data_IF_541824533825
#
_entry.id   IF_541824533825
#
_cell.length_a   1.000
_cell.length_b   1.000
_cell.length_c   1.000
_cell.angle_alpha   90.00
_cell.angle_beta   90.00
_cell.angle_gamma   90.00
#
_symmetry.space_group_name_H-M   'P 1'
#
loop_
_entity.id
_entity.type
_entity.pdbx_description
1 polymer ?
#
# COMPACT_ATOMS: atom_id res chain seq x y z
N UNK A 1 39.49 -34.81 -26.73
CA UNK A 1 39.13 -32.69 -27.33
C UNK A 1 37.95 -32.63 -27.27
N UNK A 2 37.53 -32.21 -26.74
CA UNK A 2 36.02 -31.49 -26.17
C UNK A 2 35.87 -30.31 -26.77
N UNK A 3 34.64 -29.81 -28.16
CA UNK A 3 34.54 -28.52 -28.72
C UNK A 3 33.56 -27.86 -27.92
N UNK A 4 34.50 -27.14 -27.05
CA UNK A 4 33.69 -25.95 -26.77
C UNK A 4 32.74 -25.54 -27.18
N UNK A 5 31.32 -25.22 -26.73
CA UNK A 5 30.27 -24.97 -27.41
C UNK A 5 31.02 -23.26 -27.05
N UNK A 6 31.11 -22.62 -28.68
CA UNK A 6 30.89 -21.41 -29.34
C UNK A 6 29.72 -20.45 -28.50
N UNK A 7 30.54 -20.08 -27.27
CA UNK A 7 29.27 -19.08 -27.00
C UNK A 7 29.22 -18.20 -27.87
N UNK A 8 27.83 -17.64 -28.11
CA UNK A 8 27.82 -16.79 -29.25
C UNK A 8 27.96 -15.13 -28.52
N UNK A 9 29.31 -14.67 -28.67
CA UNK A 9 29.85 -13.58 -28.69
C UNK A 9 29.92 -12.60 -29.39
N UNK A 10 29.12 -11.86 -29.71
CA UNK A 10 28.83 -10.43 -29.88
C UNK A 10 29.94 -9.51 -29.71
N UNK A 11 30.20 -8.44 -31.23
CA UNK A 11 30.62 -7.55 -31.16
C UNK A 11 30.35 -6.23 -30.25
N UNK A 12 30.96 -5.02 -29.49
CA UNK A 12 30.52 -4.05 -29.26
C UNK A 12 29.32 -3.47 -29.96
N UNK A 13 29.61 -3.38 -30.79
CA UNK A 13 28.58 -3.07 -32.26
C UNK A 13 27.13 -3.39 -32.68
N UNK A 14 27.41 -4.88 -32.22
CA UNK A 14 26.18 -6.18 -32.63
C UNK A 14 25.33 -5.86 -30.83
N UNK A 15 26.38 -5.74 -29.89
CA UNK A 15 25.71 -5.91 -28.64
C UNK A 15 25.01 -4.49 -28.43
N UNK A 16 26.04 -2.81 -29.07
CA UNK A 16 25.02 -2.15 -28.79
C UNK A 16 23.83 -1.74 -29.25
N UNK A 17 23.83 -1.89 -30.50
CA UNK A 17 22.71 -2.62 -31.39
C UNK A 17 21.36 -3.09 -30.68
N UNK A 18 21.48 -4.20 -29.75
CA UNK A 18 20.79 -5.24 -28.98
C UNK A 18 19.81 -4.27 -28.03
N UNK A 19 20.82 -3.42 -28.03
CA UNK A 19 20.92 -2.52 -26.06
C UNK A 19 19.89 -1.25 -26.84
N UNK A 20 20.21 -0.74 -28.41
CA UNK A 20 19.39 0.42 -28.76
C UNK A 20 20.20 1.40 -28.37
N UNK A 21 21.39 1.49 -27.98
CA UNK A 21 22.59 2.17 -27.25
C UNK A 21 24.12 2.55 -28.39
N UNK A 22 24.51 3.52 -27.77
CA UNK A 22 25.73 3.83 -29.16
C UNK A 22 26.93 2.98 -28.47
N UNK A 23 27.63 2.84 -29.18
CA UNK A 23 29.11 1.87 -28.81
C UNK A 23 29.70 2.68 -27.71
N UNK A 24 29.76 4.18 -27.93
CA UNK A 24 30.12 4.85 -26.91
C UNK A 24 29.93 4.78 -25.21
N UNK A 25 28.43 4.45 -25.04
CA UNK A 25 28.06 4.36 -24.25
C UNK A 25 28.05 2.59 -23.43
N UNK A 26 27.83 1.85 -24.45
CA UNK A 26 28.15 0.11 -24.09
C UNK A 26 29.24 0.25 -23.56
N UNK A 27 30.88 0.97 -23.55
CA UNK A 27 31.95 1.54 -23.28
C UNK A 27 32.11 1.94 -22.18
N UNK A 28 31.45 2.95 -21.90
CA UNK A 28 31.33 3.53 -20.63
C UNK A 28 30.78 2.62 -19.37
N UNK A 29 29.64 1.85 -19.96
CA UNK A 29 28.79 1.01 -18.96
C UNK A 29 29.76 -0.48 -18.48
N UNK A 30 30.41 -0.65 -19.60
CA UNK A 30 31.48 -1.88 -19.87
C UNK A 30 32.61 -1.40 -18.35
N UNK A 31 33.47 -0.48 -18.25
CA UNK A 31 34.33 0.26 -17.89
C UNK A 31 33.73 0.38 -16.42
N UNK A 32 32.01 0.60 -15.97
CA UNK A 32 31.81 0.68 -14.37
C UNK A 32 32.01 -0.56 -14.49
N UNK A 33 31.33 -1.76 -14.91
CA UNK A 33 31.58 -2.88 -14.72
C UNK A 33 32.59 -3.51 -14.47
N UNK A 34 33.81 -3.34 -15.21
CA UNK A 34 35.62 -3.67 -14.71
C UNK A 34 35.54 -3.20 -13.23
N UNK A 35 35.39 -1.57 -13.51
CA UNK A 35 35.37 -0.63 -11.71
C UNK A 35 34.86 -1.34 -10.82
N UNK A 36 33.82 -1.71 -10.92
CA UNK A 36 32.94 -2.45 -9.74
C UNK A 36 33.41 -3.53 -9.24
N UNK A 37 33.48 -4.60 -10.40
CA UNK A 37 34.05 -5.79 -10.10
C UNK A 37 35.70 -6.15 -9.85
N UNK A 38 36.30 -4.91 -9.67
CA UNK A 38 37.12 -5.03 -9.70
C UNK A 38 38.37 -6.08 -10.54
N UNK A 39 37.38 -6.70 -12.03
CA UNK A 39 38.01 -7.23 -12.71
C UNK A 39 37.94 -6.36 -13.77
N UNK A 40 39.55 -6.13 -14.51
CA UNK A 40 39.97 -5.13 -15.52
C UNK A 40 39.62 -6.23 -17.08
N UNK A 41 39.49 -7.90 -16.83
CA UNK A 41 39.32 -8.63 -17.91
C UNK A 41 38.18 -9.12 -17.86
N UNK A 42 36.73 -8.38 -16.97
CA UNK A 42 35.52 -9.05 -16.82
C UNK A 42 34.88 -9.04 -17.91
N UNK A 43 35.30 -8.81 -18.69
CA UNK A 43 34.24 -8.99 -20.82
C UNK A 43 35.53 -9.85 -21.40
N UNK A 44 35.38 -11.09 -22.23
CA UNK A 44 36.30 -11.37 -23.07
C UNK A 44 36.55 -10.62 -24.06
N UNK A 45 37.77 -10.73 -24.59
CA UNK A 45 38.39 -10.29 -25.33
C UNK A 45 38.82 -10.91 -26.61
N UNK A 46 38.80 -9.92 -28.06
CA UNK A 46 39.48 -10.73 -29.32
C UNK A 46 40.83 -10.20 -29.27
N UNK A 47 41.87 -10.82 -30.16
CA UNK A 47 43.29 -10.67 -30.49
C UNK A 47 43.18 -8.83 -30.90
N UNK A 48 42.36 -8.07 -31.37
CA UNK A 48 42.58 -6.76 -31.36
C UNK A 48 41.81 -5.82 -29.99
N UNK A 49 41.73 -6.71 -28.93
CA UNK A 49 41.74 -6.11 -27.25
C UNK A 49 39.96 -5.05 -27.47
N UNK A 50 39.33 -5.67 -28.75
CA UNK A 50 37.93 -5.44 -28.31
C UNK A 50 36.91 -6.29 -27.64
N UNK A 51 36.22 -5.63 -26.39
CA UNK A 51 34.82 -6.54 -25.90
C UNK A 51 34.30 -6.99 -26.21
N UNK A 52 33.96 -8.38 -26.00
CA UNK A 52 33.02 -9.29 -26.59
C UNK A 52 31.89 -9.86 -25.59
N UNK A 53 30.85 -9.86 -25.75
CA UNK A 53 29.43 -9.95 -25.18
C UNK A 53 28.51 -11.29 -25.04
N UNK A 54 28.55 -11.87 -24.10
CA UNK A 54 27.27 -12.78 -23.97
C UNK A 54 26.42 -12.02 -24.42
N UNK A 55 25.34 -12.84 -24.39
CA UNK A 55 23.90 -12.59 -24.47
C UNK A 55 23.45 -12.21 -22.77
N UNK A 56 24.19 -13.07 -22.02
CA UNK A 56 23.64 -12.62 -20.59
C UNK A 56 24.37 -10.87 -20.24
N UNK A 57 25.26 -11.00 -20.62
CA UNK A 57 25.82 -9.50 -20.42
C UNK A 57 24.90 -8.62 -20.81
N UNK A 58 24.17 -8.25 -22.11
CA UNK A 58 23.13 -7.87 -22.38
C UNK A 58 21.74 -7.53 -21.80
N UNK A 59 21.79 -8.82 -21.41
CA UNK A 59 20.47 -8.70 -20.49
C UNK A 59 20.78 -8.07 -18.92
N UNK A 60 22.32 -8.89 -18.49
CA UNK A 60 22.15 -7.59 -17.08
C UNK A 60 22.38 -6.41 -17.36
N UNK A 61 22.93 -5.49 -18.42
CA UNK A 61 22.99 -4.20 -18.92
C UNK A 61 21.49 -3.56 -19.05
N UNK A 62 20.60 -4.46 -19.22
CA UNK A 62 19.00 -3.77 -19.53
C UNK A 62 19.08 -3.38 -17.84
N UNK A 63 18.95 -4.50 -17.45
CA UNK A 63 18.84 -4.79 -15.48
C UNK A 63 19.29 -3.38 -15.34
N UNK A 64 20.56 -3.36 -15.06
CA UNK A 64 21.83 -2.29 -15.01
C UNK A 64 21.02 -0.83 -14.80
N UNK A 65 20.58 -0.99 -16.19
CA UNK A 65 20.19 0.69 -16.51
C UNK A 65 18.81 0.92 -16.02
N UNK A 66 18.23 -0.08 -15.80
CA UNK A 66 16.73 -0.20 -15.27
C UNK A 66 17.12 -0.03 -13.49
N UNK A 67 17.61 -0.68 -13.14
CA UNK A 67 17.75 -0.21 -11.63
C UNK A 67 18.54 1.47 -11.55
N UNK A 68 18.99 1.56 -12.12
CA UNK A 68 19.98 2.71 -12.40
C UNK A 68 18.63 4.24 -11.99
N UNK A 69 17.56 3.83 -12.62
CA UNK A 69 16.16 4.56 -12.84
C UNK A 69 15.53 4.67 -11.62
N UNK A 70 15.79 3.96 -10.48
CA UNK A 70 15.50 4.38 -9.22
C UNK A 70 15.67 5.48 -8.05
N UNK A 71 14.68 5.47 -7.25
CA UNK A 71 15.47 6.28 -6.80
C UNK A 71 16.43 6.11 -5.57
N UNK A 72 17.61 7.22 -5.30
CA UNK A 72 18.72 7.18 -4.72
C UNK A 72 19.88 5.83 -5.45
N UNK A 73 19.76 5.70 -6.74
CA UNK A 73 20.36 4.43 -7.53
C UNK A 73 21.12 5.07 -8.28
N UNK A 74 22.37 4.89 -8.37
CA UNK A 74 23.35 4.91 -9.65
C UNK A 74 23.82 3.30 -10.35
N UNK A 75 24.52 3.90 -11.52
CA UNK A 75 24.70 3.13 -12.35
C UNK A 75 25.54 1.60 -12.03
N UNK A 76 26.41 2.71 -10.90
CA UNK A 76 27.80 1.89 -10.59
C UNK A 76 27.20 1.08 -9.21
N UNK A 77 26.25 1.05 -8.27
CA UNK A 77 25.38 1.01 -7.47
C UNK A 77 24.59 0.03 -8.07
N UNK A 78 23.98 -0.06 -8.90
CA UNK A 78 23.39 -1.26 -9.74
C UNK A 78 24.20 -2.27 -10.33
N UNK A 79 25.25 -1.81 -11.39
CA UNK A 79 26.60 -2.72 -11.66
C UNK A 79 27.01 -3.45 -10.76
N UNK A 80 27.07 -2.95 -9.47
CA UNK A 80 27.29 -4.11 -8.26
C UNK A 80 26.62 -5.03 -7.95
N UNK A 81 25.50 -4.81 -7.79
CA UNK A 81 24.12 -5.92 -7.86
C UNK A 81 24.14 -7.09 -8.50
N UNK A 82 24.29 -6.87 -9.93
CA UNK A 82 24.06 -7.22 -11.03
C UNK A 82 25.23 -7.99 -11.67
N UNK A 83 26.48 -7.24 -11.57
CA UNK A 83 27.48 -8.30 -11.61
C UNK A 83 28.37 -8.73 -10.45
N UNK A 84 28.88 -9.95 -10.47
CA UNK A 84 29.47 -10.26 -9.14
C UNK A 84 30.94 -10.07 -9.10
N UNK A 85 31.63 -9.59 -8.46
CA UNK A 85 33.00 -9.60 -8.16
C UNK A 85 33.66 -10.61 -8.40
N UNK A 86 35.13 -10.89 -9.29
CA UNK A 86 35.76 -11.99 -10.28
C UNK A 86 36.36 -12.43 -8.48
N UNK A 87 36.93 -11.75 -7.23
CA UNK A 87 37.22 -12.21 -6.58
C UNK A 87 36.51 -12.22 -5.64
N UNK A 88 34.81 -12.98 -5.41
CA UNK A 88 34.38 -14.08 -5.42
C UNK A 88 35.01 -15.54 -5.35
N UNK A 89 36.46 -15.46 -5.34
CA UNK A 89 36.65 -16.96 -4.62
C UNK A 89 36.14 -16.90 -3.44
N UNK A 90 35.09 -18.15 -3.52
CA UNK A 90 34.46 -18.80 -2.24
C UNK A 90 35.81 -18.94 -1.11
N UNK A 91 36.01 -18.12 -0.34
CA UNK A 91 37.29 -17.85 0.62
C UNK A 91 35.88 -18.16 1.60
N UNK A 92 35.52 -19.72 1.83
CA UNK A 92 34.88 -19.68 3.32
C UNK A 92 35.62 -18.89 4.42
N UNK A 93 35.10 -17.94 4.69
CA UNK A 93 36.01 -16.81 5.68
C UNK A 93 34.92 -17.11 6.64
N UNK A 94 35.55 -17.60 8.06
CA UNK A 94 34.62 -17.56 9.24
C UNK A 94 33.89 -16.36 9.46
N UNK A 95 33.97 -15.16 8.81
CA UNK A 95 33.07 -14.09 9.25
C UNK A 95 32.21 -14.09 8.41
N UNK A 96 32.11 -14.91 7.69
CA UNK A 96 30.34 -14.81 7.18
C UNK A 96 29.44 -16.00 7.85
N UNK A 97 30.21 -16.79 8.20
CA UNK A 97 28.86 -17.42 9.25
C UNK A 97 28.56 -16.46 10.55
N UNK A 98 29.23 -15.74 11.12
CA UNK A 98 28.44 -15.02 11.92
C UNK A 98 27.59 -14.02 11.44
N UNK A 99 28.17 -13.37 10.35
CA UNK A 99 27.23 -12.13 9.89
C UNK A 99 25.90 -12.91 9.26
N UNK A 100 25.69 -14.76 8.96
CA UNK A 100 25.01 -15.24 8.20
C UNK A 100 23.89 -15.50 9.58
N UNK A 101 24.53 -16.16 11.09
CA UNK A 101 23.91 -15.99 12.22
C UNK A 101 23.35 -14.50 12.47
N UNK A 102 23.59 -13.93 12.53
CA UNK A 102 23.07 -12.16 13.20
C UNK A 102 22.21 -11.78 12.35
N UNK A 103 21.93 -12.47 10.66
CA UNK A 103 20.81 -12.51 9.97
C UNK A 103 19.51 -13.64 10.19
N UNK A 104 20.36 -14.80 10.74
CA UNK A 104 19.16 -15.76 11.06
C UNK A 104 18.58 -15.21 11.86
N UNK A 105 19.07 -14.75 13.46
CA UNK A 105 18.63 -14.13 14.64
C UNK A 105 17.70 -12.85 14.11
N UNK A 106 18.61 -12.08 13.56
CA UNK A 106 17.40 -10.97 12.68
C UNK A 106 16.22 -11.30 12.19
N UNK A 107 16.02 -12.03 11.24
CA UNK A 107 14.60 -12.79 10.80
C UNK A 107 13.91 -13.35 11.70
N UNK A 108 14.70 -14.22 12.68
CA UNK A 108 14.06 -14.59 13.64
C UNK A 108 13.08 -13.89 14.61
N UNK A 109 13.34 -12.39 14.75
CA UNK A 109 13.13 -11.73 15.62
C UNK A 109 11.85 -11.34 14.72
N UNK A 110 12.21 -10.30 13.76
CA UNK A 110 11.26 -9.88 12.73
C UNK A 110 10.28 -10.65 12.60
N UNK A 111 10.40 -12.16 12.12
CA UNK A 111 9.04 -12.75 12.12
C UNK A 111 8.49 -13.27 13.43
N UNK A 112 9.29 -12.78 14.86
CA UNK A 112 8.37 -12.91 15.90
C UNK A 112 7.40 -11.36 16.23
N UNK A 113 8.39 -10.30 16.03
CA UNK A 113 7.70 -9.07 15.46
C UNK A 113 6.51 -8.97 14.98
N UNK A 114 6.23 -9.71 13.80
CA UNK A 114 5.38 -9.53 12.79
C UNK A 114 4.03 -10.21 12.88
N UNK A 115 4.61 -11.42 13.77
CA UNK A 115 3.94 -12.35 14.71
C UNK A 115 2.71 -11.90 15.54
N UNK A 116 3.40 -11.10 16.44
CA UNK A 116 2.80 -10.04 17.16
C UNK A 116 1.80 -9.19 16.64
N UNK A 117 2.48 -8.37 15.99
CA UNK A 117 1.80 -7.67 14.65
C UNK A 117 0.36 -7.86 13.93
N UNK A 118 0.34 -9.12 13.72
CA UNK A 118 -0.93 -10.14 12.92
C UNK A 118 -1.40 -10.01 14.25
N UNK A 119 -1.24 -10.68 15.44
CA UNK A 119 -2.13 -10.66 16.65
C UNK A 119 -2.99 -9.45 17.00
N UNK A 120 -2.44 -8.61 17.09
CA UNK A 120 -2.90 -6.98 17.51
C UNK A 120 -3.68 -6.22 16.54
N UNK A 121 -3.35 -6.74 14.98
CA UNK A 121 -4.07 -6.42 13.98
C UNK A 121 -5.33 -6.96 14.06
N UNK A 122 -5.33 -8.24 14.69
CA UNK A 122 -6.72 -8.82 14.64
C UNK A 122 -7.85 -8.42 15.64
N UNK A 123 -6.56 -8.33 17.49
CA UNK A 123 -7.52 -7.99 18.30
C UNK A 123 -7.80 -6.45 18.31
N UNK A 124 -7.24 -5.20 17.64
CA UNK A 124 -7.97 -4.00 16.65
C UNK A 124 -9.20 -4.15 15.78
N UNK A 125 -8.97 -5.66 14.96
CA UNK A 125 -10.34 -5.23 14.09
C UNK A 125 -11.38 -5.67 14.67
N UNK A 126 -11.42 -6.77 15.76
CA UNK A 126 -12.46 -7.30 16.53
C UNK A 126 -13.17 -5.97 17.41
N UNK A 127 -12.37 -5.27 18.20
CA UNK A 127 -12.61 -4.48 18.87
C UNK A 127 -13.50 -3.30 17.91
N UNK A 128 -12.99 -2.96 16.61
CA UNK A 128 -13.56 -1.78 15.49
C UNK A 128 -14.81 -2.40 15.53
N UNK A 129 -15.22 -3.77 14.89
CA UNK A 129 -16.47 -4.18 14.69
C UNK A 129 -17.35 -3.97 16.26
N UNK A 130 -16.99 -4.55 17.00
CA UNK A 130 -17.79 -4.27 18.57
C UNK A 130 -18.11 -3.13 18.84
N UNK A 131 -17.41 -2.10 18.49
CA UNK A 131 -17.36 -0.48 18.41
C UNK A 131 -18.76 -0.23 17.77
N UNK A 132 -18.09 -0.52 16.39
CA UNK A 132 -19.11 -0.46 15.24
C UNK A 132 -20.89 -1.31 15.52
N UNK A 133 -21.23 -2.27 16.39
CA UNK A 133 -22.26 -2.69 16.57
C UNK A 133 -22.92 -1.74 17.95
N UNK A 134 -22.08 -1.79 18.75
CA UNK A 134 -22.25 -0.77 19.80
C UNK A 134 -23.02 0.53 19.08
N UNK A 135 -22.19 1.34 18.10
CA UNK A 135 -22.69 2.57 17.54
C UNK A 135 -24.05 2.26 16.89
N UNK A 136 -24.18 0.91 16.37
CA UNK A 136 -25.57 0.66 15.50
C UNK A 136 -26.85 0.46 16.46
N UNK A 137 -26.44 0.02 17.53
CA UNK A 137 -27.18 -0.15 18.54
C UNK A 137 -27.74 1.08 19.71
N UNK A 138 -27.08 1.67 19.40
CA UNK A 138 -26.94 3.59 20.48
C UNK A 138 -27.75 3.97 18.89
N UNK A 139 -27.27 3.70 17.85
CA UNK A 139 -28.42 5.01 16.83
C UNK A 139 -29.32 4.60 17.05
N UNK A 140 -30.21 2.75 16.92
CA UNK A 140 -31.20 2.48 16.72
C UNK A 140 -31.81 2.63 18.56
N UNK A 141 -31.99 3.05 19.51
CA UNK A 141 -32.14 3.25 20.70
C UNK A 141 -32.15 5.13 20.27
N UNK A 142 -31.53 5.24 20.15
CA UNK A 142 -31.43 7.23 19.74
C UNK A 142 -33.14 7.20 19.06
N UNK A 143 -33.19 6.43 18.13
CA UNK A 143 -34.08 6.91 16.88
C UNK A 143 -35.39 6.25 17.52
N UNK A 144 -35.51 5.31 18.38
CA UNK A 144 -36.67 4.85 19.07
C UNK A 144 -37.02 5.76 20.04
N UNK A 145 -36.25 6.15 20.60
CA UNK A 145 -36.28 7.33 21.83
C UNK A 145 -36.72 8.36 21.18
N UNK A 146 -36.56 9.32 20.40
CA UNK A 146 -37.20 10.26 19.47
C UNK A 146 -38.42 10.13 19.28
N UNK A 147 -38.77 8.70 18.56
CA UNK A 147 -40.16 8.32 18.09
C UNK A 147 -41.10 8.62 19.14
N UNK A 148 -40.70 7.70 20.40
CA UNK A 148 -41.42 8.00 21.23
C UNK A 148 -41.72 9.37 21.93
N UNK A 149 -40.70 10.24 22.04
CA UNK A 149 -40.38 11.60 22.35
C UNK A 149 -41.45 12.55 21.90
N UNK A 150 -41.82 12.42 19.92
CA UNK A 150 -42.45 12.73 19.02
C UNK A 150 -44.10 11.91 19.55
N UNK A 151 -43.87 10.80 19.38
CA UNK A 151 -45.20 10.40 19.53
C UNK A 151 -46.26 10.79 21.01
N UNK A 152 -45.38 11.00 22.38
CA UNK A 152 -46.02 11.66 23.28
C UNK A 152 -46.45 13.17 23.10
N UNK A 153 -45.80 14.06 22.22
CA UNK A 153 -45.93 15.55 22.23
C UNK A 153 -47.34 15.24 20.93
N UNK A 154 -47.43 14.40 20.28
CA UNK A 154 -48.75 14.30 19.24
C UNK A 154 -49.67 14.04 20.02
N UNK A 155 -49.64 12.92 21.00
CA UNK A 155 -50.84 12.86 21.76
C UNK A 155 -50.93 13.68 22.97
N UNK A 156 -50.27 14.41 23.50
CA UNK A 156 -50.36 15.56 24.07
C UNK A 156 -51.24 16.64 23.46
N UNK A 157 -50.85 16.94 22.05
CA UNK A 157 -51.27 18.29 21.80
C UNK A 157 -53.58 17.55 21.22
N UNK A 158 -53.00 16.28 20.81
CA UNK A 158 -54.66 15.73 20.13
C UNK A 158 -55.65 15.48 21.32
N UNK A 159 -54.90 15.27 22.90
CA UNK A 159 -55.56 14.83 24.22
C UNK A 159 -55.87 16.35 24.71
N UNK A 160 -55.03 17.68 24.50
CA UNK A 160 -55.81 18.92 24.88
C UNK A 160 -56.54 19.47 23.76
N UNK A 161 -56.35 19.10 22.52
CA UNK A 161 -57.38 19.67 21.43
C UNK A 161 -58.69 19.01 21.54
N UNK A 162 -59.14 17.88 22.08
CA UNK A 162 -60.40 17.02 22.26
C UNK A 162 -60.72 17.34 23.81
N UNK A 163 -60.27 17.33 24.50
CA UNK A 163 -60.63 18.19 25.96
C UNK A 163 -60.91 19.62 25.81
N UNK A 164 -60.50 20.38 25.03
CA UNK A 164 -61.03 21.65 24.49
C UNK A 164 -62.13 21.75 23.67
N UNK A 165 -62.27 21.28 22.69
CA UNK A 165 -63.28 20.69 22.24
C UNK A 165 -64.56 20.16 22.99
N UNK A 166 -64.79 19.33 23.61
CA UNK A 166 -65.72 18.96 24.83
C UNK A 166 -66.22 19.70 25.47
N UNK A 167 -64.76 21.14 26.85
CA UNK A 167 -65.26 22.34 27.13
C UNK A 167 -66.02 23.27 26.64
N UNK A 168 -65.67 23.43 25.19
CA UNK A 168 -66.53 24.63 24.52
C UNK A 168 -67.92 24.15 23.82
N UNK A 169 -68.04 22.79 23.19
CA UNK A 169 -69.06 21.92 23.05
C UNK A 169 -70.61 21.98 24.12
N UNK A 170 -69.70 21.78 25.61
CA UNK A 170 -70.22 21.72 26.94
C UNK A 170 -71.32 23.16 27.06
N UNK A 171 -70.45 24.40 27.37
CA UNK A 171 -70.50 25.60 27.10
C UNK A 171 -71.65 25.73 25.63
N UNK A 172 -71.22 25.95 24.52
CA UNK A 172 -72.70 26.41 23.58
C UNK A 172 -73.61 25.62 23.99
N UNK A 173 -73.73 23.96 24.48
CA UNK A 173 -75.14 23.46 24.62
C UNK A 173 -75.91 24.11 25.83
N UNK A 174 -75.29 25.05 26.51
CA UNK A 174 -76.07 25.47 27.95
C UNK A 174 -76.81 26.82 27.67
N UNK A 175 -75.58 27.28 26.18
CA UNK A 175 -76.51 28.99 25.66
C UNK A 175 -77.35 28.98 24.96
N UNK A 176 -77.87 27.46 24.10
CA UNK A 176 -79.17 27.78 23.91
C UNK A 176 -80.30 28.39 23.77
N UNK A 177 -80.26 28.96 25.63
CA UNK A 177 -81.54 29.80 25.91
C UNK A 177 -81.15 30.90 26.60
N UNK A 178 -80.47 32.05 25.27
CA UNK A 178 -80.30 32.99 25.69
C UNK A 178 -79.67 34.25 24.84
N UNK A 179 -80.34 34.75 23.73
CA UNK A 179 -80.35 35.67 22.57
C UNK A 179 -79.10 37.03 22.98
N UNK A 180 -78.10 36.51 23.53
CA UNK A 180 -77.46 38.08 23.92
C UNK A 180 -77.61 39.28 23.10
N UNK A 181 -78.10 39.03 21.77
CA UNK A 181 -78.63 40.52 21.34
C UNK A 181 -79.42 41.30 21.65
N UNK A 182 -80.40 40.28 22.24
CA UNK A 182 -81.70 41.34 22.58
C UNK A 182 -81.23 42.34 23.67
N UNK A 183 -80.62 42.48 24.57
CA UNK A 183 -80.24 43.69 25.29
C UNK A 183 -79.73 44.52 24.88
N UNK A 184 -79.67 45.62 23.64
CA UNK A 184 -78.95 45.91 22.91
C UNK A 184 -79.69 47.14 21.94
N UNK A 185 -80.93 46.56 22.22
CA UNK A 185 -82.10 47.25 21.08
C UNK A 185 -83.23 47.79 22.08
N UNK A 186 -82.82 48.71 23.14
CA UNK A 186 -83.48 49.81 23.49
C UNK A 186 -83.18 51.03 23.45
#
# INVERSE_FOLDING_TARGET
MTKVKSNNLLTPAQAAKNLGISVATLRKYSLIVEKTTANNQYFERNSQNNRLYTQKNIENFKEMVKLSHGPKMTLETSAMQIFPAADAKIEESNGDNKKVEELQVTVAKLESENKKRELTIKELQEELNDAQKAKEQLQVELDTLKQQAQEKVQSADSHEDETIKERVNEKVSDDKKGHWWNKFMN
#
